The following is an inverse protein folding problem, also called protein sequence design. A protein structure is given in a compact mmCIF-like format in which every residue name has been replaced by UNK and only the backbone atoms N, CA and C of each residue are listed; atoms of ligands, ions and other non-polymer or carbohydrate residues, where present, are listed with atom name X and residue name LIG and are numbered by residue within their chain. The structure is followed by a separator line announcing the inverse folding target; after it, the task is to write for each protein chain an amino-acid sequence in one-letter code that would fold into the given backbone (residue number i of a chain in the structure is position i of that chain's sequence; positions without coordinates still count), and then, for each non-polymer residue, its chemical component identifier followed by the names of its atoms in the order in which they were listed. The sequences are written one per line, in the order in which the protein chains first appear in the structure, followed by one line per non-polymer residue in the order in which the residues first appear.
data_IF_596777355960
#
_entry.id   IF_596777355960
#
_cell.length_a   1.000
_cell.length_b   1.000
_cell.length_c   1.000
_cell.angle_alpha   90.00
_cell.angle_beta   90.00
_cell.angle_gamma   90.00
#
_symmetry.space_group_name_H-M   'P 1'
#
loop_
_entity.id
_entity.type
_entity.pdbx_description
1 polymer ?
#
# COMPACT_ATOMS: atom_id res chain seq x y z
N UNK A 1 7.98 -12.98 -3.57
CA UNK A 1 9.64 -12.23 -3.62
C UNK A 1 9.64 -10.89 -4.74
N UNK A 2 10.46 -9.84 -4.76
CA UNK A 2 10.89 -9.40 -5.09
C UNK A 2 12.47 -9.67 -5.79
N UNK A 3 13.08 -9.17 -7.18
CA UNK A 3 14.67 -9.35 -7.16
C UNK A 3 14.51 -8.18 -8.08
N UNK A 4 15.96 -7.53 -7.60
CA UNK A 4 16.01 -6.40 -8.46
C UNK A 4 17.44 -6.97 -9.82
N UNK A 5 17.06 -6.66 -10.63
CA UNK A 5 18.23 -6.93 -11.82
C UNK A 5 19.14 -5.38 -12.08
N UNK A 6 20.33 -5.39 -12.22
CA UNK A 6 21.44 -4.51 -13.34
C UNK A 6 21.06 -4.29 -14.20
N UNK A 7 22.00 -3.56 -15.11
CA UNK A 7 21.51 -3.27 -16.18
C UNK A 7 22.24 -4.38 -17.30
N UNK A 8 23.28 -4.93 -16.63
CA UNK A 8 24.14 -5.96 -16.94
C UNK A 8 24.00 -7.45 -16.56
N UNK A 9 22.86 -7.43 -15.80
CA UNK A 9 22.09 -9.01 -15.13
C UNK A 9 20.69 -9.83 -16.69
N UNK A 10 21.05 -10.81 -15.95
CA UNK A 10 20.33 -11.24 -17.76
C UNK A 10 18.99 -12.17 -16.41
N UNK A 11 17.92 -11.95 -16.68
CA UNK A 11 16.75 -12.55 -16.87
C UNK A 11 16.71 -13.97 -16.69
N UNK A 12 16.87 -14.72 -17.72
CA UNK A 12 17.55 -15.86 -17.93
C UNK A 12 18.04 -16.23 -17.30
N UNK A 13 19.32 -16.30 -16.73
CA UNK A 13 20.04 -16.34 -15.48
C UNK A 13 19.29 -16.63 -14.72
N UNK A 14 18.68 -15.18 -13.83
CA UNK A 14 17.41 -15.47 -12.70
C UNK A 14 16.65 -16.50 -12.21
N UNK A 15 15.95 -16.74 -13.95
CA UNK A 15 15.15 -18.11 -14.24
C UNK A 15 15.66 -19.22 -13.79
N UNK A 16 16.74 -19.13 -14.75
CA UNK A 16 17.92 -20.42 -14.10
C UNK A 16 17.52 -20.92 -13.02
N UNK A 17 18.14 -19.91 -12.05
CA UNK A 17 18.41 -20.01 -10.50
C UNK A 17 17.08 -20.71 -10.21
N UNK A 18 16.10 -20.00 -10.37
CA UNK A 18 14.80 -20.15 -9.75
C UNK A 18 14.15 -21.07 -9.59
N UNK A 19 14.40 -21.87 -11.53
CA UNK A 19 14.01 -23.60 -11.72
C UNK A 19 15.08 -24.46 -10.92
N UNK A 20 15.89 -23.94 -10.40
CA UNK A 20 17.23 -24.61 -9.80
C UNK A 20 16.71 -25.15 -8.33
N UNK A 21 16.46 -23.50 -7.71
CA UNK A 21 15.66 -23.49 -6.48
C UNK A 21 14.77 -24.02 -6.07
N UNK A 22 13.57 -24.19 -7.33
CA UNK A 22 11.91 -24.85 -7.30
C UNK A 22 12.08 -26.39 -7.23
N UNK A 23 13.04 -26.75 -8.11
CA UNK A 23 12.97 -28.01 -8.00
C UNK A 23 13.96 -29.07 -6.67
N UNK A 24 14.83 -27.99 -6.16
CA UNK A 24 15.44 -28.18 -4.98
C UNK A 24 14.69 -28.20 -3.64
N UNK A 25 13.86 -27.31 -3.68
CA UNK A 25 12.74 -27.28 -2.69
C UNK A 25 11.12 -27.80 -2.57
N UNK A 26 11.26 -28.05 -3.78
CA UNK A 26 9.58 -28.79 -3.86
C UNK A 26 8.15 -27.68 -4.27
N UNK A 27 9.32 -26.41 -4.41
CA UNK A 27 8.65 -25.06 -4.04
C UNK A 27 7.67 -25.01 -5.78
N UNK A 28 6.76 -24.53 -6.09
CA UNK A 28 6.29 -24.15 -7.05
C UNK A 28 6.13 -22.07 -7.39
N UNK A 29 7.09 -21.93 -8.38
CA UNK A 29 7.27 -20.69 -8.97
C UNK A 29 5.84 -20.25 -10.01
N UNK A 30 5.18 -19.52 -9.82
CA UNK A 30 4.21 -18.98 -10.72
C UNK A 30 4.45 -17.81 -11.71
N UNK A 31 5.26 -18.35 -12.54
CA UNK A 31 6.08 -17.59 -13.85
C UNK A 31 5.28 -16.76 -14.63
N UNK A 32 3.28 -16.87 -14.94
CA UNK A 32 2.72 -16.19 -15.51
C UNK A 32 2.13 -14.88 -14.44
N UNK A 33 2.30 -15.25 -13.45
CA UNK A 33 2.26 -14.09 -12.81
C UNK A 33 3.28 -13.04 -11.89
N UNK A 34 4.36 -13.40 -12.83
CA UNK A 34 6.00 -12.55 -12.60
C UNK A 34 5.49 -11.25 -13.14
N UNK A 35 5.16 -10.06 -12.74
CA UNK A 35 5.36 -9.14 -13.44
C UNK A 35 7.04 -7.95 -13.67
N UNK A 36 7.44 -7.40 -14.76
CA UNK A 36 8.62 -6.74 -14.85
C UNK A 36 8.13 -5.04 -14.49
N UNK A 37 9.17 -4.66 -14.04
CA UNK A 37 8.91 -3.01 -13.20
C UNK A 37 10.17 -2.68 -13.79
N UNK A 38 9.86 -1.75 -14.71
CA UNK A 38 11.37 -0.82 -15.30
C UNK A 38 11.61 0.35 -14.21
N UNK A 39 12.77 0.19 -13.69
CA UNK A 39 13.31 1.42 -12.92
C UNK A 39 13.96 2.10 -13.74
N UNK A 40 14.58 3.51 -14.15
CA UNK A 40 15.33 3.86 -14.73
C UNK A 40 14.67 5.71 -15.33
N UNK A 41 15.20 6.14 -16.25
CA UNK A 41 14.90 7.06 -17.34
C UNK A 41 13.74 6.76 -18.12
N UNK A 42 12.99 7.70 -18.37
CA UNK A 42 11.68 7.74 -19.48
C UNK A 42 11.94 7.08 -20.51
N UNK A 43 13.54 7.06 -21.10
CA UNK A 43 13.54 6.55 -22.70
C UNK A 43 13.88 4.95 -22.48
N UNK A 44 14.61 4.71 -21.33
CA UNK A 44 14.64 3.45 -21.05
C UNK A 44 13.51 2.81 -20.76
N UNK A 45 12.66 3.13 -20.11
CA UNK A 45 10.77 2.77 -19.97
C UNK A 45 10.32 2.21 -21.44
N UNK A 46 10.04 3.23 -22.52
CA UNK A 46 10.01 3.56 -23.58
C UNK A 46 10.53 2.13 -24.34
N UNK A 47 11.84 2.33 -24.27
CA UNK A 47 12.49 1.45 -24.97
C UNK A 47 12.12 0.09 -24.21
N UNK A 48 12.31 -0.27 -23.30
CA UNK A 48 12.06 -1.86 -22.73
C UNK A 48 10.54 -2.21 -23.06
N UNK A 49 9.50 -1.49 -22.89
CA UNK A 49 8.02 -1.87 -23.33
C UNK A 49 7.38 -2.10 -24.65
N UNK A 50 8.35 -1.33 -25.85
CA UNK A 50 8.60 -1.36 -27.21
C UNK A 50 9.16 -2.65 -27.43
N UNK A 51 10.46 -2.98 -26.92
CA UNK A 51 11.21 -3.62 -27.79
C UNK A 51 10.79 -5.33 -26.74
N UNK A 52 10.27 -5.35 -25.92
CA UNK A 52 10.53 -6.35 -24.83
C UNK A 52 11.41 -6.76 -24.58
N UNK A 53 12.48 -6.62 -24.27
CA UNK A 53 14.07 -6.24 -24.16
C UNK A 53 14.82 -5.78 -23.00
N UNK A 54 15.56 -6.17 -22.33
CA UNK A 54 16.00 -5.68 -21.02
C UNK A 54 17.66 -5.26 -21.03
N UNK A 55 17.66 -4.16 -21.22
CA UNK A 55 19.21 -3.37 -21.29
C UNK A 55 19.64 -3.44 -22.54
N UNK A 56 21.32 -2.92 -22.98
CA UNK A 56 22.00 -2.94 -23.55
C UNK A 56 22.42 -4.39 -24.53
N UNK A 57 22.21 -5.46 -23.94
CA UNK A 57 22.26 -7.22 -24.30
C UNK A 57 21.14 -7.49 -24.74
N UNK A 58 19.95 -6.69 -25.38
CA UNK A 58 18.84 -6.92 -26.38
C UNK A 58 18.62 -8.13 -25.56
N UNK A 59 18.15 -8.96 -24.38
CA UNK A 59 17.83 -10.18 -23.39
C UNK A 59 16.42 -9.48 -23.61
N UNK A 60 15.66 -10.55 -24.43
CA UNK A 60 14.38 -10.74 -25.01
C UNK A 60 13.52 -11.35 -23.59
N UNK A 61 12.58 -10.55 -23.23
CA UNK A 61 11.13 -11.11 -21.98
C UNK A 61 10.65 -12.09 -22.36
N UNK A 62 10.70 -12.90 -22.05
CA UNK A 62 9.33 -13.66 -22.54
C UNK A 62 8.05 -13.52 -22.59
N UNK A 63 7.32 -13.42 -23.64
CA UNK A 63 5.84 -12.57 -23.68
C UNK A 63 5.02 -12.81 -22.81
N UNK A 64 4.90 -13.83 -21.84
CA UNK A 64 4.21 -14.47 -20.89
C UNK A 64 4.19 -13.97 -19.56
N UNK A 65 5.25 -13.02 -19.59
CA UNK A 65 5.53 -12.34 -18.57
C UNK A 65 4.73 -10.71 -18.84
N UNK A 66 4.34 -10.20 -17.83
CA UNK A 66 3.96 -8.60 -18.19
C UNK A 66 4.82 -8.07 -17.89
N UNK A 67 4.55 -6.92 -18.45
CA UNK A 67 5.52 -5.57 -18.05
C UNK A 67 4.65 -4.69 -17.95
N UNK A 68 4.94 -4.16 -16.32
CA UNK A 68 4.10 -2.68 -16.28
C UNK A 68 4.05 -1.56 -16.73
N UNK A 69 3.13 -0.95 -17.20
CA UNK A 69 3.32 0.52 -18.19
C UNK A 69 3.67 1.31 -16.83
N UNK A 70 3.99 2.46 -17.46
CA UNK A 70 3.46 4.02 -17.24
C UNK A 70 2.24 4.03 -16.64
N UNK A 71 2.11 4.38 -15.30
CA UNK A 71 0.97 5.27 -14.92
C UNK A 71 0.40 3.49 -14.72
N UNK A 72 0.96 2.50 -14.86
CA UNK A 72 0.15 0.81 -13.95
C UNK A 72 0.83 0.79 -13.02
N UNK A 73 -0.46 0.25 -11.79
CA UNK A 73 0.55 -0.40 -10.66
C UNK A 73 0.16 -2.10 -9.82
N UNK A 74 1.24 -2.52 -9.83
CA UNK A 74 1.34 -3.55 -9.41
C UNK A 74 1.20 -3.95 -8.13
N UNK A 75 0.47 -4.66 -7.56
CA UNK A 75 0.38 -5.01 -6.03
C UNK A 75 1.12 -5.82 -6.04
N UNK A 76 2.17 -5.78 -4.32
CA UNK A 76 2.87 -6.49 -3.84
C UNK A 76 2.80 -6.47 -2.65
N UNK A 77 2.48 -7.42 -2.06
CA UNK A 77 2.01 -7.56 -0.37
C UNK A 77 1.24 -6.55 0.15
N UNK A 78 0.26 -6.38 -0.83
CA UNK A 78 -1.06 -5.05 -0.48
C UNK A 78 -0.15 -3.83 -0.64
N UNK A 79 0.85 -3.63 -1.35
CA UNK A 79 1.61 -2.28 -1.89
C UNK A 79 1.61 -2.40 -2.94
N UNK A 80 1.07 -1.23 -3.46
CA UNK A 80 1.13 -0.71 -5.04
C UNK A 80 2.43 -0.31 -6.01
N UNK A 81 2.92 -0.86 -6.72
CA UNK A 81 4.48 -0.40 -7.19
C UNK A 81 4.36 -0.33 -8.34
N UNK A 82 4.68 0.89 -8.91
CA UNK A 82 4.41 1.15 -10.11
C UNK A 82 5.16 2.83 -10.91
N UNK A 83 5.30 2.57 -11.99
CA UNK A 83 6.10 4.38 -11.98
C UNK A 83 4.73 5.37 -12.15
N UNK A 84 4.88 6.20 -11.42
CA UNK A 84 4.00 7.65 -11.25
C UNK A 84 3.02 7.15 -11.53
N UNK A 85 2.27 6.17 -10.05
CA UNK A 85 1.48 5.56 -10.15
C UNK A 85 0.26 7.13 -8.96
N UNK A 86 -0.63 7.44 -9.81
CA UNK A 86 -1.77 8.07 -8.71
C UNK A 86 -1.83 7.18 -7.48
N UNK A 87 -1.73 8.08 -6.28
CA UNK A 87 -1.82 6.94 -5.04
C UNK A 87 -3.63 7.11 -4.88
N UNK A 88 -4.11 7.76 -5.73
CA UNK A 88 -5.83 7.67 -5.33
C UNK A 88 -6.20 6.34 -5.44
N UNK A 89 -6.10 5.68 -7.08
CA UNK A 89 -6.60 4.68 -7.33
C UNK A 89 -6.00 3.24 -6.39
N UNK A 90 -5.01 3.40 -5.57
CA UNK A 90 -4.47 3.01 -4.64
C UNK A 90 -5.61 2.50 -3.46
N UNK A 91 -6.38 3.70 -3.12
CA UNK A 91 -6.87 3.22 -1.90
C UNK A 91 -8.33 2.57 -1.83
N UNK A 92 -8.70 3.03 -3.23
CA UNK A 92 -10.17 2.68 -3.82
C UNK A 92 -10.89 1.40 -3.24
N UNK A 93 -9.86 0.32 -3.15
CA UNK A 93 -10.27 -1.23 -2.99
C UNK A 93 -10.44 -1.56 -1.30
N UNK A 94 -9.46 -0.63 -0.87
CA UNK A 94 -9.36 -0.57 0.61
C UNK A 94 -10.14 0.34 1.29
N UNK A 95 -10.76 1.12 0.79
CA UNK A 95 -11.98 1.57 1.09
C UNK A 95 -13.35 1.25 0.91
N UNK A 96 -13.08 0.32 -0.34
CA UNK A 96 -14.55 -0.41 -0.46
C UNK A 96 -14.65 -1.47 0.63
N UNK A 97 -13.45 -2.34 0.80
CA UNK A 97 -13.67 -3.61 1.56
C UNK A 97 -13.89 -3.39 3.18
N UNK A 98 -13.27 -1.78 3.32
CA UNK A 98 -13.56 -1.08 5.05
C UNK A 98 -15.60 -0.75 5.03
N UNK A 99 -15.80 -0.67 3.59
CA UNK A 99 -17.12 -0.35 3.44
C UNK A 99 -18.32 -0.90 3.74
N UNK A 100 -17.66 -1.84 3.04
CA UNK A 100 -18.71 -3.65 3.21
C UNK A 100 -18.35 -4.07 4.58
N UNK A 101 -16.92 -3.92 5.45
CA UNK A 101 -16.64 -4.86 6.58
C UNK A 101 -17.73 -4.17 7.58
N UNK A 102 -17.72 -2.13 7.63
CA UNK A 102 -18.18 -2.06 8.46
C UNK A 102 -20.07 -1.80 7.97
N UNK A 103 -20.63 -1.70 7.03
CA UNK A 103 -22.18 -2.30 6.67
C UNK A 103 -22.41 -3.87 7.04
N UNK A 104 -21.38 -4.86 6.86
CA UNK A 104 -21.65 -5.86 7.35
C UNK A 104 -22.26 -6.28 8.69
N UNK A 105 -21.33 -5.32 10.03
CA UNK A 105 -20.95 -5.88 10.92
C UNK A 105 -22.29 -4.73 11.85
N UNK A 106 -22.65 -3.56 11.14
CA UNK A 106 -23.67 -2.54 11.47
C UNK A 106 -24.85 -3.15 11.58
N UNK A 107 -25.01 -4.37 10.51
CA UNK A 107 -26.74 -4.95 10.32
C UNK A 107 -26.82 -5.55 12.15
N UNK A 108 -25.99 -5.86 12.88
CA UNK A 108 -25.84 -6.45 14.01
C UNK A 108 -26.17 -5.58 15.16
N UNK A 109 -26.46 -4.21 14.62
CA UNK A 109 -26.98 -3.02 15.76
C UNK A 109 -26.19 -3.16 17.37
N UNK A 110 -24.90 -3.17 17.14
CA UNK A 110 -23.52 -3.32 18.23
C UNK A 110 -23.50 -1.98 18.96
N UNK A 111 -23.62 -2.46 20.42
CA UNK A 111 -23.39 -1.04 20.88
C UNK A 111 -22.76 -0.15 20.65
N UNK A 112 -22.30 0.89 21.55
CA UNK A 112 -21.27 2.23 21.16
C UNK A 112 -19.54 1.25 21.21
N UNK A 113 -19.89 0.48 22.33
CA UNK A 113 -18.28 -0.31 22.46
C UNK A 113 -17.87 -1.09 21.45
N UNK A 114 -19.06 -1.67 21.13
CA UNK A 114 -19.08 -2.71 20.12
C UNK A 114 -18.25 -2.07 18.65
N UNK A 115 -19.33 -0.90 18.65
CA UNK A 115 -18.98 0.34 17.34
C UNK A 115 -17.47 0.64 17.34
N UNK A 116 -16.92 0.62 18.43
CA UNK A 116 -15.92 1.74 18.80
C UNK A 116 -14.63 -0.06 18.04
N UNK A 117 -14.63 -1.22 19.19
CA UNK A 117 -14.12 -2.32 18.68
C UNK A 117 -14.28 -2.80 17.15
N UNK A 118 -14.81 -2.25 16.35
CA UNK A 118 -15.29 -3.08 15.02
C UNK A 118 -14.41 -1.54 14.71
N UNK A 119 -14.87 -0.66 14.69
CA UNK A 119 -13.75 0.51 13.95
C UNK A 119 -12.18 0.54 14.08
N UNK A 120 -11.88 -0.30 15.16
CA UNK A 120 -10.55 -0.43 15.32
C UNK A 120 -9.57 -1.73 14.85
N UNK A 121 -10.64 -2.79 14.91
CA UNK A 121 -10.43 -3.85 13.42
C UNK A 121 -10.58 -3.71 12.07
N UNK A 122 -11.76 -3.50 11.59
CA UNK A 122 -12.03 -3.46 10.36
C UNK A 122 -11.89 -1.95 9.60
N UNK A 123 -11.43 -0.87 10.43
CA UNK A 123 -10.71 0.49 10.21
C UNK A 123 -9.09 0.23 10.06
N UNK A 124 -8.68 -0.14 11.26
CA UNK A 124 -7.61 -0.16 11.64
C UNK A 124 -6.39 -1.10 10.76
N UNK A 125 -6.94 -1.97 10.84
CA UNK A 125 -6.49 -3.72 10.03
C UNK A 125 -6.32 -3.39 8.36
N UNK A 126 -7.35 -2.83 7.33
CA UNK A 126 -7.03 -2.17 6.62
C UNK A 126 -6.11 -1.16 5.80
N UNK A 127 -5.74 -0.24 6.85
CA UNK A 127 -5.78 0.93 6.80
C UNK A 127 -4.07 1.40 7.18
N UNK A 128 -3.60 1.00 8.48
CA UNK A 128 -2.55 0.90 9.59
C UNK A 128 -0.89 0.59 8.10
N UNK A 129 -1.23 -0.22 7.75
CA UNK A 129 -0.17 -0.92 7.22
C UNK A 129 -0.06 0.16 5.95
N UNK A 130 -0.62 -0.05 5.30
CA UNK A 130 -0.88 0.54 3.89
C UNK A 130 -0.46 2.18 3.92
N UNK A 131 -1.10 2.57 4.98
CA UNK A 131 -0.66 4.35 5.54
C UNK A 131 0.32 3.93 5.49
N UNK A 132 1.67 3.39 6.01
CA UNK A 132 2.66 3.50 6.64
C UNK A 132 4.02 3.01 5.43
N UNK A 133 3.71 2.33 4.61
CA UNK A 133 4.11 1.61 3.71
C UNK A 133 3.90 3.42 2.41
N UNK A 134 3.06 3.43 1.91
CA UNK A 134 1.88 4.69 1.23
C UNK A 134 2.20 5.85 1.10
N UNK A 135 1.92 6.17 2.74
CA UNK A 135 1.49 7.43 2.89
C UNK A 135 -0.06 7.26 2.61
N UNK A 136 -0.97 8.33 3.46
CA UNK A 136 -2.51 8.08 2.84
C UNK A 136 -2.68 9.81 2.78
N UNK A 137 -3.45 9.59 1.08
CA UNK A 137 -3.93 11.08 0.45
C UNK A 137 -4.66 11.54 1.77
N UNK A 138 -5.10 13.24 1.73
CA UNK A 138 -6.06 13.94 2.45
C UNK A 138 -7.47 13.45 2.14
N UNK A 139 -7.93 13.27 1.12
CA UNK A 139 -8.97 13.18 0.60
C UNK A 139 -9.54 11.62 1.36
N UNK A 140 -8.45 10.60 1.27
CA UNK A 140 -8.79 9.70 1.70
C UNK A 140 -8.76 9.24 2.95
N UNK A 141 -7.71 10.15 3.94
CA UNK A 141 -7.92 10.67 5.73
C UNK A 141 -9.35 11.19 6.10
N UNK A 142 -10.16 12.00 5.09
CA UNK A 142 -11.49 12.51 5.31
C UNK A 142 -12.49 11.62 5.02
N UNK A 143 -11.80 10.88 3.95
CA UNK A 143 -13.44 9.65 3.31
C UNK A 143 -13.39 8.73 5.05
N UNK A 144 -11.99 8.19 4.90
CA UNK A 144 -12.12 7.16 6.28
C UNK A 144 -12.36 8.09 7.52
N UNK A 145 -12.38 9.15 8.09
CA UNK A 145 -12.81 9.81 9.27
C UNK A 145 -14.35 9.94 9.05
N UNK A 146 -14.98 9.87 7.48
CA UNK A 146 -16.65 9.90 7.80
C UNK A 146 -17.01 8.79 8.34
N UNK A 147 -16.69 8.13 7.31
CA UNK A 147 -16.88 6.71 7.50
C UNK A 147 -16.83 5.97 8.86
N UNK A 148 -16.02 5.63 9.71
CA UNK A 148 -15.81 6.22 11.06
C UNK A 148 -17.39 6.80 12.31
N UNK A 149 -17.12 8.38 12.01
CA UNK A 149 -18.50 8.97 11.97
C UNK A 149 -19.70 8.10 11.82
N UNK A 150 -19.95 8.36 10.94
CA UNK A 150 -21.13 7.62 10.63
C UNK A 150 -21.63 6.49 11.20
N UNK A 151 -20.49 5.73 10.93
CA UNK A 151 -20.65 4.09 11.75
C UNK A 151 -21.00 4.14 13.11
N UNK A 152 -20.03 5.02 13.81
CA UNK A 152 -20.12 5.36 15.40
C UNK A 152 -21.58 5.95 15.91
N UNK A 153 -21.87 6.27 15.04
CA UNK A 153 -23.12 7.56 15.70
C UNK A 153 -24.66 6.49 14.80
N UNK A 154 -24.14 5.96 13.97
CA UNK A 154 -25.47 5.34 13.24
C UNK A 154 -25.93 6.11 12.73
N UNK A 155 -25.48 7.08 11.98
CA UNK A 155 -26.27 8.63 11.24
C UNK A 155 -27.31 8.82 12.31
N UNK A 156 -26.94 9.16 13.63
CA UNK A 156 -27.90 9.72 14.32
C UNK A 156 -27.30 11.92 14.39
N UNK A 157 -28.67 12.38 13.94
CA UNK A 157 -27.93 13.52 13.61
C UNK A 157 -27.40 14.96 14.74
N UNK A 158 -27.32 14.04 15.71
CA UNK A 158 -26.85 14.49 16.70
C UNK A 158 -25.64 13.67 17.61
N UNK A 159 -24.65 14.84 17.55
CA UNK A 159 -23.45 14.48 17.81
C UNK A 159 -23.22 14.48 19.52
N UNK A 160 -23.26 13.66 20.17
CA UNK A 160 -23.24 13.65 21.65
C UNK A 160 -22.25 14.26 22.52
N UNK A 161 -21.07 13.85 21.49
CA UNK A 161 -19.84 13.92 22.23
C UNK A 161 -18.97 14.33 21.40
N UNK A 162 -17.76 15.58 21.44
CA UNK A 162 -17.32 16.22 20.79
C UNK A 162 -16.11 15.21 19.92
N UNK A 163 -15.77 15.20 19.16
CA UNK A 163 -14.77 14.28 18.20
C UNK A 163 -13.10 14.52 19.06
N UNK A 164 -12.65 15.18 19.61
CA UNK A 164 -11.43 15.12 20.94
C UNK A 164 -11.58 14.27 21.66
N UNK A 165 -12.86 14.41 22.50
CA UNK A 165 -13.03 13.32 23.29
C UNK A 165 -12.83 11.85 23.22
N UNK A 166 -14.04 11.72 21.55
CA UNK A 166 -13.54 10.06 20.94
C UNK A 166 -11.81 9.34 20.63
N UNK A 167 -10.85 10.31 20.68
CA UNK A 167 -9.92 9.98 20.32
C UNK A 167 -8.98 9.98 21.56
N UNK A 168 -9.60 10.85 22.71
CA UNK A 168 -8.82 10.49 24.10
C UNK A 168 -8.71 8.90 24.91
N UNK A 169 -7.34 8.90 25.57
CA UNK A 169 -7.45 7.53 26.21
C UNK A 169 -8.22 7.24 26.91
N UNK A 170 -8.83 6.26 27.59
CA UNK A 170 -9.87 5.59 28.31
C UNK A 170 -9.23 6.46 29.64
N UNK A 171 -8.24 6.75 30.39
CA UNK A 171 -7.59 7.31 31.38
C UNK A 171 -8.32 8.29 31.23
N UNK A 172 -8.76 9.34 30.44
CA UNK A 172 -9.44 10.51 30.46
C UNK A 172 -10.93 10.93 30.06
N UNK A 173 -11.47 9.98 30.31
CA UNK A 173 -12.94 9.20 29.76
C UNK A 173 -13.32 9.38 28.45
N UNK A 174 -12.03 9.26 27.58
CA UNK A 174 -11.83 9.08 26.29
C UNK A 174 -12.23 7.86 25.64
N UNK A 175 -13.05 7.83 24.62
CA UNK A 175 -13.48 6.47 23.97
C UNK A 175 -11.96 5.71 22.89
N UNK A 176 -11.07 6.08 22.95
CA UNK A 176 -10.07 5.83 21.85
C UNK A 176 -10.54 4.97 21.31
N UNK A 177 -10.81 5.29 20.15
CA UNK A 177 -11.46 5.20 18.74
C UNK A 177 -9.86 5.66 17.83
N UNK A 178 -9.81 4.56 16.97
CA UNK A 178 -8.66 4.84 16.21
C UNK A 178 -8.95 6.68 15.53
N UNK A 179 -7.90 7.14 15.60
CA UNK A 179 -7.68 8.34 14.81
C UNK A 179 -7.07 8.63 13.62
N UNK A 180 -7.71 8.71 12.42
CA UNK A 180 -6.80 8.75 11.28
C UNK A 180 -5.88 10.06 11.45
N UNK A 181 -5.94 10.99 11.95
CA UNK A 181 -5.69 11.89 11.75
C UNK A 181 -4.05 11.86 12.20
N UNK A 182 -4.05 11.67 13.47
CA UNK A 182 -2.93 11.28 14.45
C UNK A 182 -2.21 9.79 13.62
N UNK A 183 -2.92 8.99 12.98
CA UNK A 183 -2.35 8.16 12.45
C UNK A 183 -1.20 8.42 11.15
N UNK A 184 -2.14 9.80 10.09
CA UNK A 184 -1.76 10.67 8.75
C UNK A 184 -0.35 11.34 9.36
N UNK A 185 -0.31 11.51 10.46
CA UNK A 185 0.14 12.70 11.15
C UNK A 185 1.75 12.37 11.48
N UNK A 186 1.65 11.25 12.62
CA UNK A 186 3.12 10.15 12.97
C UNK A 186 3.53 9.52 11.90
N UNK A 187 2.59 9.30 10.31
CA UNK A 187 3.85 8.60 9.74
C UNK A 187 4.28 10.01 8.45
N UNK A 188 3.59 11.12 8.45
CA UNK A 188 4.46 12.38 7.87
C UNK A 188 5.78 12.66 8.27
N UNK A 189 5.92 12.10 9.67
CA UNK A 189 7.03 12.42 10.33
C UNK A 189 8.17 11.75 10.25
N UNK A 190 7.39 10.42 10.49
CA UNK A 190 8.88 9.30 10.04
C UNK A 190 9.00 9.74 8.55
N UNK A 191 8.34 9.19 7.93
CA UNK A 191 8.59 9.84 6.43
C UNK A 191 9.78 11.04 5.89
N UNK A 192 9.62 11.70 6.41
CA UNK A 192 10.49 13.44 6.81
C UNK A 192 11.88 12.71 7.27
N UNK A 193 11.70 12.45 7.94
CA UNK A 193 13.19 11.18 8.51
C UNK A 193 13.86 10.33 7.85
N UNK A 194 13.30 9.64 6.90
CA UNK A 194 14.07 8.22 6.21
C UNK A 194 14.29 9.26 5.15
N UNK A 195 13.46 10.03 4.50
CA UNK A 195 14.06 10.77 3.31
C UNK A 195 15.68 12.05 3.71
N UNK A 196 15.93 12.27 5.23
CA UNK A 196 16.32 12.86 5.33
C UNK A 196 17.88 11.95 5.60
N UNK A 197 17.52 10.86 6.46
CA UNK A 197 18.78 9.91 6.23
C UNK A 197 18.86 8.85 4.90
N UNK A 198 18.26 9.19 3.89
CA UNK A 198 18.85 9.22 2.81
C UNK A 198 19.82 9.82 2.12
N UNK A 199 19.49 10.98 1.98
CA UNK A 199 20.01 12.37 2.00
C UNK A 199 21.42 12.50 3.01
N UNK A 200 21.43 12.01 3.85
CA UNK A 200 23.26 11.90 4.89
C UNK A 200 23.77 10.98 4.13
N UNK A 201 23.06 9.53 3.31
CA UNK A 201 24.28 9.02 3.19
C UNK A 201 24.43 8.80 1.96
N UNK A 202 23.80 9.83 0.93
CA UNK A 202 24.33 10.37 -0.26
C UNK A 202 25.38 11.28 -0.74
N UNK A 203 25.71 11.85 0.50
CA UNK A 203 26.75 12.46 0.86
C UNK A 203 28.21 12.59 0.85
N UNK A 204 27.91 10.89 1.20
CA UNK A 204 29.06 10.66 2.44
C UNK A 204 30.25 9.61 1.24
N UNK A 205 30.20 10.05 -0.44
CA UNK A 205 30.98 9.94 -1.67
C UNK A 205 31.41 10.50 -2.60
N UNK A 206 32.18 11.79 -1.62
CA UNK A 206 32.71 12.79 -2.88
C UNK A 206 33.92 12.45 -2.70
#
# INVERSE_FOLDING_TARGET
MMAYLGENDSLQDLQKLLRFWCTASGARFNIPKMVVIPVGTKSYWEEVICTHKQGCKNQVIPRNIEIAKEGEATCLLEVFIGNKVKNTSVWTPTIEVVTRDLNRWGKGRPTMEGRRLIINMAVGEHTQYRARVQGMPKHVEEQLTRMVREFMWANSLLLPIGLGTLHLLIKEEGQKVLDIDTLASKLRTNKKCLEQNKRMFSTSDG
#
